data_IF_419370874180
#
_entry.id   IF_419370874180
#
_cell.length_a   1.000
_cell.length_b   1.000
_cell.length_c   1.000
_cell.angle_alpha   90.00
_cell.angle_beta   90.00
_cell.angle_gamma   90.00
#
_symmetry.space_group_name_H-M   'P 1'
#
loop_
_entity.id
_entity.type
_entity.pdbx_description
1 polymer ?
#
# COMPACT_ATOMS: atom_id res chain seq x y z
N UNK A 1 -6.10 -29.22 -39.45
CA UNK A 1 -6.04 -30.69 -39.86
C UNK A 1 -4.16 -30.45 -40.20
N UNK A 2 -3.72 -31.36 -39.23
CA UNK A 2 -2.25 -31.68 -39.79
C UNK A 2 -1.90 -31.81 -38.38
N UNK A 3 -1.72 -33.11 -38.00
CA UNK A 3 -0.74 -33.95 -36.90
C UNK A 3 0.60 -34.05 -37.49
N UNK A 4 1.69 -33.73 -37.04
CA UNK A 4 2.90 -34.68 -36.93
C UNK A 4 3.78 -34.67 -35.78
N UNK A 5 3.58 -35.87 -35.44
CA UNK A 5 4.38 -36.36 -34.48
C UNK A 5 5.86 -37.22 -35.12
N UNK A 6 6.77 -36.87 -34.43
CA UNK A 6 8.34 -37.48 -35.37
C UNK A 6 8.78 -37.56 -33.40
N UNK A 7 9.90 -39.27 -33.38
CA UNK A 7 9.95 -39.32 -32.25
C UNK A 7 11.22 -38.74 -31.56
N UNK A 8 11.72 -39.32 -30.34
CA UNK A 8 12.84 -39.23 -29.66
C UNK A 8 14.37 -39.21 -30.31
N UNK A 9 15.09 -38.60 -29.86
CA UNK A 9 16.47 -38.71 -30.24
C UNK A 9 17.00 -37.79 -28.92
N UNK A 10 18.03 -38.73 -28.35
CA UNK A 10 18.51 -38.28 -27.26
C UNK A 10 20.03 -36.77 -27.41
N UNK A 11 19.76 -35.50 -27.15
CA UNK A 11 21.01 -34.67 -27.46
C UNK A 11 20.47 -33.52 -26.49
N UNK A 12 21.18 -32.99 -25.21
CA UNK A 12 21.00 -32.03 -24.56
C UNK A 12 20.68 -30.52 -24.94
N UNK A 13 19.20 -30.14 -24.86
CA UNK A 13 19.25 -28.92 -25.51
C UNK A 13 18.08 -28.26 -24.11
N UNK A 14 18.55 -27.02 -24.17
CA UNK A 14 17.49 -26.25 -23.32
C UNK A 14 16.33 -25.86 -23.80
N UNK A 15 15.17 -26.45 -23.35
CA UNK A 15 13.64 -26.34 -23.69
C UNK A 15 13.10 -25.10 -23.12
N UNK A 16 13.24 -24.18 -23.97
CA UNK A 16 12.57 -22.59 -24.00
C UNK A 16 11.41 -22.98 -23.72
N UNK A 17 10.35 -22.86 -22.93
CA UNK A 17 9.38 -23.06 -22.61
C UNK A 17 8.45 -21.72 -23.20
N UNK A 18 8.11 -21.40 -24.42
CA UNK A 18 7.21 -20.39 -25.19
C UNK A 18 6.08 -21.34 -25.00
N UNK A 19 5.10 -21.25 -23.69
CA UNK A 19 3.92 -21.29 -23.50
C UNK A 19 3.11 -20.29 -23.50
N UNK A 20 2.68 -19.68 -24.79
CA UNK A 20 1.96 -18.40 -25.02
C UNK A 20 0.11 -18.85 -24.48
N UNK A 21 0.12 -19.19 -22.86
CA UNK A 21 -1.02 -18.60 -22.71
C UNK A 21 -1.70 -17.62 -23.21
N UNK A 22 -2.82 -18.09 -23.82
CA UNK A 22 -4.34 -17.30 -24.52
C UNK A 22 -5.63 -17.28 -23.17
N UNK A 23 -4.86 -16.51 -22.51
CA UNK A 23 -5.95 -15.92 -21.15
C UNK A 23 -6.93 -15.48 -22.00
N UNK A 24 -8.33 -16.00 -21.48
CA UNK A 24 -9.76 -15.69 -22.40
C UNK A 24 -9.46 -13.89 -21.44
N UNK A 25 -10.70 -13.10 -22.21
CA UNK A 25 -10.86 -11.49 -21.06
C UNK A 25 -10.47 -12.29 -20.04
N UNK A 26 -9.75 -10.95 -19.15
CA UNK A 26 -9.72 -11.06 -17.63
C UNK A 26 -11.05 -10.24 -17.03
N UNK A 27 -11.69 -11.16 -15.88
CA UNK A 27 -13.35 -10.31 -15.82
C UNK A 27 -12.08 -10.02 -14.23
N UNK A 28 -11.75 -8.88 -14.30
CA UNK A 28 -11.53 -7.83 -13.34
C UNK A 28 -12.51 -7.23 -12.59
N UNK A 29 -13.07 -7.75 -11.41
CA UNK A 29 -14.35 -7.21 -11.24
C UNK A 29 -14.01 -5.49 -9.96
N UNK A 30 -14.96 -4.29 -10.37
CA UNK A 30 -15.23 -3.28 -9.90
C UNK A 30 -15.45 -1.90 -11.22
N UNK A 31 -15.36 -0.79 -10.58
CA UNK A 31 -15.66 0.04 -11.22
C UNK A 31 -14.59 0.89 -12.19
N UNK A 32 -13.62 0.56 -11.27
CA UNK A 32 -12.41 1.87 -12.05
C UNK A 32 -10.81 1.28 -10.72
N UNK A 33 -9.83 0.71 -11.91
CA UNK A 33 -8.42 1.11 -10.61
C UNK A 33 -7.99 2.39 -10.66
N UNK A 34 -7.51 3.33 -9.49
CA UNK A 34 -6.96 4.51 -9.46
C UNK A 34 -5.66 4.31 -9.17
N UNK A 35 -4.48 4.43 -9.90
CA UNK A 35 -2.86 4.35 -9.73
C UNK A 35 -1.95 5.82 -9.13
N UNK A 36 -1.42 5.46 -8.27
CA UNK A 36 -0.29 6.71 -8.35
C UNK A 36 0.65 6.55 -8.68
N UNK A 37 1.22 7.64 -8.72
CA UNK A 37 2.86 7.26 -9.63
C UNK A 37 3.64 8.79 -9.30
N UNK A 38 4.47 8.47 -8.16
CA UNK A 38 5.71 9.25 -7.95
C UNK A 38 6.82 9.32 -9.58
N UNK A 39 6.63 10.13 -10.11
CA UNK A 39 7.61 10.48 -11.29
C UNK A 39 8.39 10.79 -11.17
N UNK A 40 8.67 12.32 -10.54
CA UNK A 40 9.80 12.37 -9.71
C UNK A 40 11.16 11.91 -8.57
N UNK A 41 10.28 10.78 -7.78
CA UNK A 41 11.16 10.03 -7.26
C UNK A 41 10.98 8.46 -7.33
N UNK A 42 11.90 7.90 -8.19
CA UNK A 42 11.55 6.43 -8.68
C UNK A 42 12.69 5.18 -7.44
N UNK A 43 13.47 6.10 -7.67
CA UNK A 43 14.49 5.22 -6.50
C UNK A 43 15.78 6.26 -6.53
N UNK A 44 16.57 5.40 -5.41
CA UNK A 44 17.88 6.28 -4.93
C UNK A 44 19.37 5.21 -5.78
N UNK A 45 20.22 5.82 -5.33
CA UNK A 45 21.45 5.14 -5.05
C UNK A 45 22.05 4.56 -3.50
N UNK A 46 22.71 3.88 -2.64
CA UNK A 46 22.73 3.93 -1.33
C UNK A 46 22.85 5.16 -0.73
N UNK A 47 23.78 5.95 -1.16
CA UNK A 47 24.13 7.17 -0.52
C UNK A 47 22.70 8.41 -0.33
N UNK A 48 21.32 7.46 -1.05
CA UNK A 48 20.15 8.79 -1.39
C UNK A 48 20.78 9.76 -2.50
N UNK A 49 21.54 9.59 -3.53
CA UNK A 49 21.44 10.11 -4.38
C UNK A 49 19.94 9.88 -5.52
N UNK A 50 19.81 11.16 -6.24
CA UNK A 50 18.70 10.85 -6.69
C UNK A 50 18.84 10.76 -8.36
N UNK A 51 17.97 10.02 -9.04
CA UNK A 51 17.80 10.55 -10.73
C UNK A 51 18.30 11.80 -11.35
N UNK A 52 18.83 11.68 -12.32
CA UNK A 52 19.07 12.89 -13.21
C UNK A 52 17.80 13.85 -13.25
N UNK A 53 17.67 14.91 -13.28
CA UNK A 53 16.50 15.63 -13.30
C UNK A 53 15.67 15.44 -15.39
N UNK A 54 16.95 15.26 -15.98
CA UNK A 54 15.80 14.75 -17.46
C UNK A 54 15.38 13.56 -17.24
N UNK A 55 15.48 12.30 -16.36
CA UNK A 55 15.11 11.36 -16.33
C UNK A 55 13.75 11.16 -14.67
N UNK A 56 13.11 12.67 -14.15
CA UNK A 56 12.17 12.74 -13.70
C UNK A 56 10.90 12.72 -14.46
N UNK A 57 10.01 12.19 -13.87
CA UNK A 57 8.67 12.79 -14.66
C UNK A 57 7.55 13.32 -13.48
N UNK A 58 6.95 13.66 -14.36
CA UNK A 58 5.74 14.44 -13.14
C UNK A 58 4.98 13.12 -12.59
N UNK A 59 4.39 13.65 -11.29
CA UNK A 59 3.89 12.57 -10.20
C UNK A 59 1.92 12.86 -10.81
N UNK A 60 1.41 11.75 -11.02
CA UNK A 60 0.26 11.54 -11.47
C UNK A 60 -0.96 10.70 -11.05
N UNK A 61 -2.08 10.51 -11.20
CA UNK A 61 -3.28 9.79 -10.24
C UNK A 61 -3.35 9.07 -12.25
N UNK A 62 -3.53 8.34 -12.07
CA UNK A 62 -4.15 7.45 -13.69
C UNK A 62 -5.31 6.63 -13.46
N UNK A 63 -6.31 6.92 -13.90
CA UNK A 63 -7.49 6.11 -13.97
C UNK A 63 -7.26 5.06 -15.03
N UNK A 64 -8.04 3.97 -15.09
CA UNK A 64 -8.17 2.67 -15.70
C UNK A 64 -9.72 2.08 -15.62
N UNK A 65 -11.08 2.49 -15.89
CA UNK A 65 -12.06 1.79 -15.93
C UNK A 65 -12.13 0.57 -16.25
N UNK A 66 -13.14 0.06 -15.82
CA UNK A 66 -13.39 -1.50 -15.51
C UNK A 66 -14.96 -1.81 -16.81
N UNK A 67 -14.56 -3.09 -17.50
CA UNK A 67 -13.71 -3.81 -17.50
C UNK A 67 -12.67 -3.41 -18.26
N UNK A 68 -11.46 -4.26 -18.12
CA UNK A 68 -10.38 -3.58 -18.93
C UNK A 68 -10.11 -4.33 -20.19
N UNK A 69 -10.62 -4.68 -20.82
CA UNK A 69 -10.90 -4.77 -22.50
C UNK A 69 -9.43 -5.22 -22.99
N UNK A 70 -8.62 -5.57 -22.24
CA UNK A 70 -7.12 -5.56 -23.08
C UNK A 70 -6.63 -4.06 -23.02
N UNK A 71 -6.81 -2.97 -21.89
CA UNK A 71 -6.48 -2.15 -21.69
C UNK A 71 -5.11 -2.13 -21.86
N UNK A 72 -4.27 -1.24 -22.52
CA UNK A 72 -2.70 -1.01 -22.42
C UNK A 72 -2.32 0.01 -21.68
N UNK A 73 -2.83 1.51 -21.18
CA UNK A 73 -2.89 2.65 -21.09
C UNK A 73 -4.25 3.01 -20.36
N UNK A 74 -3.94 3.70 -19.12
CA UNK A 74 -5.08 4.45 -18.43
C UNK A 74 -6.21 5.21 -19.30
N UNK A 75 -7.76 5.39 -19.34
CA UNK A 75 -8.19 5.99 -20.00
C UNK A 75 -8.28 7.38 -19.52
N UNK A 76 -7.79 8.10 -18.38
CA UNK A 76 -7.76 9.80 -17.95
C UNK A 76 -6.15 9.36 -16.98
N UNK A 77 -5.49 10.57 -17.06
CA UNK A 77 -4.82 10.95 -16.35
C UNK A 77 -4.47 12.42 -16.05
N UNK A 78 -3.94 12.08 -14.11
CA UNK A 78 -4.16 14.13 -13.98
C UNK A 78 -3.09 14.00 -13.38
N UNK A 79 -2.20 15.40 -13.18
CA UNK A 79 -0.86 15.65 -12.73
C UNK A 79 -1.80 16.04 -10.72
N UNK A 80 -0.83 15.40 -10.11
CA UNK A 80 -0.96 15.61 -9.02
C UNK A 80 0.40 15.14 -7.48
N UNK A 81 0.41 15.87 -7.02
CA UNK A 81 2.04 15.92 -6.23
C UNK A 81 1.70 14.60 -5.37
N UNK A 82 2.78 13.47 -5.05
CA UNK A 82 2.02 12.73 -4.18
C UNK A 82 4.06 12.17 -4.13
N UNK A 83 4.06 10.89 -2.99
CA UNK A 83 5.03 10.55 -2.93
C UNK A 83 4.74 9.04 -2.28
N UNK A 84 6.24 8.57 -3.11
CA UNK A 84 6.14 6.95 -2.92
C UNK A 84 7.17 7.10 -1.43
N UNK A 85 7.91 7.66 -1.35
CA UNK A 85 9.07 7.57 -0.12
C UNK A 85 7.87 7.92 0.90
N UNK A 86 8.39 7.32 2.24
CA UNK A 86 7.91 8.16 3.62
C UNK A 86 6.09 7.87 3.91
N UNK A 87 5.39 7.67 2.53
CA UNK A 87 4.09 7.34 2.95
C UNK A 87 3.56 5.86 2.72
N UNK A 88 2.73 5.38 3.39
CA UNK A 88 2.51 3.91 3.64
C UNK A 88 0.98 3.84 2.44
N UNK A 89 0.13 4.84 2.79
CA UNK A 89 -1.31 4.95 1.82
C UNK A 89 -1.51 6.21 1.98
N UNK A 90 -1.04 6.61 0.67
CA UNK A 90 -1.14 8.46 0.70
C UNK A 90 -2.70 8.45 -0.30
N UNK A 91 -3.28 6.93 -0.88
CA UNK A 91 -4.61 7.47 -1.23
C UNK A 91 -6.01 7.11 -0.56
N UNK A 92 -6.91 7.37 -0.35
CA UNK A 92 -8.31 6.84 -0.23
C UNK A 92 -9.54 7.01 -1.06
N UNK A 93 -10.37 6.29 -0.72
CA UNK A 93 -11.61 6.18 -2.06
C UNK A 93 -12.68 6.51 -1.36
N UNK A 94 -13.69 7.71 -1.73
CA UNK A 94 -14.83 7.56 -0.74
C UNK A 94 -15.72 6.58 -1.27
N UNK A 95 -16.99 6.42 0.01
CA UNK A 95 -17.34 4.90 -0.43
C UNK A 95 -18.15 4.85 -1.36
N UNK A 96 -18.69 5.92 -1.81
CA UNK A 96 -19.49 6.05 -3.38
C UNK A 96 -18.35 6.12 -4.27
N UNK A 97 -17.08 6.19 -4.55
CA UNK A 97 -16.05 5.66 -5.44
C UNK A 97 -16.28 6.90 -6.40
N UNK A 98 -16.81 8.14 -6.04
CA UNK A 98 -16.58 9.51 -6.32
C UNK A 98 -15.87 10.03 -6.37
N UNK A 99 -14.67 9.87 -5.55
CA UNK A 99 -14.01 11.08 -5.00
C UNK A 99 -12.50 10.09 -4.37
N UNK A 100 -11.44 10.51 -4.68
CA UNK A 100 -10.28 10.27 -4.22
C UNK A 100 -9.39 11.08 -3.75
N UNK A 101 -8.80 10.98 -2.39
CA UNK A 101 -8.36 12.11 -1.99
C UNK A 101 -7.05 11.32 -1.83
N UNK A 102 -5.47 12.60 -1.65
CA UNK A 102 -4.38 11.99 -1.75
C UNK A 102 -3.76 13.35 -1.00
N UNK A 103 -2.74 12.87 -0.17
CA UNK A 103 -1.89 13.27 0.56
C UNK A 103 -0.35 13.38 0.05
N UNK A 104 0.19 14.40 -0.05
CA UNK A 104 1.60 14.46 -0.04
C UNK A 104 2.41 14.64 1.05
N UNK A 105 2.68 13.81 1.37
CA UNK A 105 4.35 13.19 2.02
C UNK A 105 5.69 13.90 2.28
N UNK A 106 5.99 13.77 0.88
CA UNK A 106 7.30 15.05 0.87
C UNK A 106 6.70 15.83 -0.59
N UNK A 107 7.33 17.11 -0.95
CA UNK A 107 6.85 17.64 -1.85
C UNK A 107 7.82 17.20 -3.14
N UNK A 108 7.51 18.18 -4.53
CA UNK A 108 8.47 17.99 -5.53
C UNK A 108 9.82 17.86 -5.32
N UNK A 109 10.42 16.82 -5.95
CA UNK A 109 12.08 16.65 -6.37
C UNK A 109 12.76 18.03 -6.59
N UNK A 110 11.91 18.43 -7.70
CA UNK A 110 12.17 19.96 -8.38
C UNK A 110 14.29 19.70 -8.63
N UNK A 111 15.01 20.75 -8.07
CA UNK A 111 17.05 20.64 -8.20
C UNK A 111 17.44 19.42 -7.33
N UNK A 112 16.38 19.07 -6.61
CA UNK A 112 17.19 17.96 -5.35
C UNK A 112 17.66 17.25 -6.00
N UNK A 113 19.61 16.84 -5.37
CA UNK A 113 20.31 16.13 -5.34
C UNK A 113 20.32 14.83 -5.14
N UNK A 114 19.73 14.74 -3.86
CA UNK A 114 19.78 13.80 -2.50
C UNK A 114 18.09 13.91 -2.03
N UNK A 115 17.94 12.63 -1.97
CA UNK A 115 16.50 12.80 -0.67
C UNK A 115 16.56 13.67 0.08
N UNK A 116 17.72 13.85 0.90
CA UNK A 116 17.59 14.55 2.19
C UNK A 116 17.46 16.44 2.20
N UNK A 117 17.33 16.57 0.50
CA UNK A 117 17.42 18.09 -0.06
C UNK A 117 15.47 18.20 -0.18
N UNK A 118 15.07 17.21 -0.70
CA UNK A 118 13.33 17.04 -0.55
C UNK A 118 12.46 17.52 0.78
N UNK A 119 11.87 19.02 0.44
CA UNK A 119 11.08 19.37 1.77
C UNK A 119 9.84 18.68 1.95
N UNK A 120 9.39 19.31 3.37
CA UNK A 120 7.86 17.96 3.63
C UNK A 120 6.99 18.03 2.74
N UNK A 121 6.44 17.38 2.08
CA UNK A 121 5.02 17.58 2.02
C UNK A 121 3.75 18.40 2.55
N UNK A 122 2.77 18.76 2.25
CA UNK A 122 1.40 18.91 3.41
C UNK A 122 0.47 19.33 2.82
N UNK A 123 0.25 18.74 1.68
CA UNK A 123 -0.94 18.72 0.79
C UNK A 123 -1.93 17.73 1.01
N UNK A 124 -3.48 17.97 0.53
CA UNK A 124 -4.30 16.74 0.86
C UNK A 124 -5.11 17.69 -0.33
N UNK A 125 -5.42 16.72 -1.55
CA UNK A 125 -6.19 16.89 -2.61
C UNK A 125 -7.36 15.80 -2.87
N UNK A 126 -8.48 16.55 -2.79
CA UNK A 126 -9.63 16.03 -3.51
C UNK A 126 -9.92 15.60 -4.86
N UNK A 127 -9.71 14.66 -5.43
CA UNK A 127 -10.18 14.50 -6.76
C UNK A 127 -11.44 13.72 -7.38
N UNK A 128 -12.48 14.59 -7.91
CA UNK A 128 -13.53 13.67 -8.48
C UNK A 128 -13.41 12.80 -9.82
N UNK A 129 -13.82 11.97 -9.78
CA UNK A 129 -13.73 10.49 -10.54
C UNK A 129 -15.14 10.67 -10.79
N UNK A 130 -16.49 11.37 -11.00
CA UNK A 130 -17.66 10.92 -11.21
C UNK A 130 -17.47 10.57 -13.04
N UNK A 131 -16.66 11.70 -13.29
CA UNK A 131 -16.64 10.63 -15.01
C UNK A 131 -15.08 10.45 -14.60
N UNK A 132 -15.06 8.96 -15.54
CA UNK A 132 -13.32 8.71 -15.50
C UNK A 132 -12.93 8.89 -16.52
N UNK A 133 -13.14 9.59 -17.62
CA UNK A 133 -12.25 9.98 -18.83
C UNK A 133 -12.02 11.53 -17.92
N UNK A 134 -12.51 12.35 -17.47
CA UNK A 134 -12.48 14.18 -16.86
C UNK A 134 -11.86 13.66 -15.37
N UNK A 135 -11.02 12.98 -14.79
CA UNK A 135 -10.77 13.25 -13.62
C UNK A 135 -10.84 15.31 -13.06
N UNK A 136 -11.11 15.56 -12.25
CA UNK A 136 -11.04 17.04 -12.06
C UNK A 136 -10.65 17.18 -10.20
N UNK A 137 -9.78 17.75 -10.14
CA UNK A 137 -9.48 18.34 -8.58
C UNK A 137 -10.50 19.07 -7.84
N UNK A 138 -10.86 18.84 -7.19
CA UNK A 138 -12.10 19.66 -6.58
C UNK A 138 -12.12 20.56 -5.36
N UNK A 139 -10.89 19.91 -4.54
CA UNK A 139 -10.06 21.07 -3.96
C UNK A 139 -8.77 20.68 -2.74
N UNK A 140 -7.93 21.58 -2.57
CA UNK A 140 -6.81 21.38 -2.48
C UNK A 140 -6.51 21.95 -0.97
N UNK A 141 -5.99 21.29 0.32
CA UNK A 141 -5.98 22.42 1.39
C UNK A 141 -4.32 22.29 2.07
N UNK A 142 -3.45 22.59 2.65
CA UNK A 142 -2.68 22.46 3.45
C UNK A 142 -2.90 22.17 4.75
N UNK A 143 -1.89 20.98 4.89
CA UNK A 143 -2.04 19.67 6.57
C UNK A 143 -0.98 20.43 7.24
N UNK A 144 -0.69 20.46 8.36
CA UNK A 144 0.54 19.93 9.11
C UNK A 144 1.62 19.22 8.28
N UNK A 145 2.87 19.22 8.50
CA UNK A 145 4.01 18.50 7.67
C UNK A 145 3.50 17.18 7.80
N UNK A 146 4.40 16.28 6.40
CA UNK A 146 4.99 15.16 6.18
C UNK A 146 3.53 14.19 6.65
N UNK A 147 2.66 14.44 6.23
CA UNK A 147 1.15 13.48 5.94
C UNK A 147 1.48 11.51 5.24
N UNK A 148 1.08 11.31 6.61
CA UNK A 148 1.65 9.84 5.66
C UNK A 148 0.92 8.25 5.05
N UNK A 149 -0.48 8.53 5.70
CA UNK A 149 -1.31 8.21 5.17
C UNK A 149 -2.70 9.05 5.06
N UNK A 150 -3.74 8.41 4.29
CA UNK A 150 -4.78 8.93 4.32
C UNK A 150 -6.27 7.67 4.64
N UNK A 151 -7.04 7.98 5.34
CA UNK A 151 -8.38 6.91 5.44
C UNK A 151 -9.76 7.88 5.85
N UNK A 152 -10.08 7.47 5.27
CA UNK A 152 -11.54 7.91 5.12
C UNK A 152 -12.83 7.14 6.10
N UNK A 153 -13.39 7.89 6.63
CA UNK A 153 -14.54 6.72 7.59
C UNK A 153 -16.11 6.44 6.80
N UNK A 154 -16.77 5.11 6.66
CA UNK A 154 -17.65 4.25 6.31
C UNK A 154 -18.23 5.66 5.61
N UNK A 155 -18.73 6.28 6.41
CA UNK A 155 -19.84 7.79 6.17
C UNK A 155 -19.42 8.94 5.03
N UNK A 156 -18.29 8.31 4.85
CA UNK A 156 -17.51 9.17 3.55
C UNK A 156 -17.10 10.81 4.01
N UNK A 157 -17.77 10.98 5.39
CA UNK A 157 -17.65 12.73 6.02
C UNK A 157 -16.14 12.90 6.55
N UNK A 158 -15.99 12.04 6.76
CA UNK A 158 -14.32 12.57 8.40
C UNK A 158 -13.09 11.57 7.61
N UNK A 159 -11.97 12.04 6.84
CA UNK A 159 -10.51 11.87 7.00
C UNK A 159 -10.33 11.99 8.09
N UNK A 160 -8.97 11.10 8.53
CA UNK A 160 -8.14 10.60 9.14
C UNK A 160 -7.09 10.56 9.00
N UNK A 161 -5.76 11.60 9.10
CA UNK A 161 -4.71 11.72 8.21
C UNK A 161 -3.31 11.84 9.65
N UNK A 162 -2.78 10.81 9.86
CA UNK A 162 -1.37 11.22 10.60
C UNK A 162 -0.10 12.28 9.75
N UNK A 163 -0.12 12.95 10.88
CA UNK A 163 1.03 13.85 10.28
C UNK A 163 2.12 13.70 11.18
N UNK A 164 3.16 14.60 10.85
CA UNK A 164 4.56 14.54 11.98
C UNK A 164 4.83 15.12 12.76
N UNK A 165 4.18 16.06 13.19
CA UNK A 165 4.09 16.90 14.04
C UNK A 165 3.71 16.68 15.45
N UNK A 166 4.14 16.39 16.48
CA UNK A 166 3.57 16.49 17.93
C UNK A 166 2.33 15.31 17.73
N UNK A 167 2.83 14.06 17.25
CA UNK A 167 1.96 12.84 17.68
C UNK A 167 0.76 13.05 17.36
N UNK A 168 0.02 13.56 16.19
CA UNK A 168 -1.02 14.43 16.77
C UNK A 168 -1.86 13.40 15.32
N UNK A 169 -3.05 13.19 15.15
CA UNK A 169 -4.03 13.11 13.75
C UNK A 169 -4.51 13.84 13.54
N UNK A 170 -4.62 14.55 12.01
CA UNK A 170 -5.42 15.59 12.36
C UNK A 170 -6.64 14.90 10.99
N UNK A 171 -7.87 15.21 11.21
CA UNK A 171 -9.28 14.83 10.86
C UNK A 171 -9.97 16.23 10.23
N UNK A 172 -10.17 15.46 8.33
CA UNK A 172 -11.27 16.86 7.78
C UNK A 172 -12.24 16.50 7.58
N UNK A 173 -12.85 17.05 8.23
CA UNK A 173 -14.80 16.80 7.04
C UNK A 173 -14.26 16.85 6.12
N UNK A 174 -15.69 16.26 5.24
CA UNK A 174 -16.09 16.28 3.57
C UNK A 174 -17.22 16.39 3.64
N UNK A 175 -17.69 17.69 2.74
CA UNK A 175 -18.72 17.40 2.04
C UNK A 175 -18.73 18.27 0.86
N UNK A 176 -19.48 17.10 -0.17
CA UNK A 176 -19.94 17.36 -1.33
C UNK A 176 -18.60 17.92 -2.24
N UNK A 177 -17.84 16.71 -1.82
CA UNK A 177 -16.19 16.63 -2.57
C UNK A 177 -14.94 17.94 -2.06
N UNK A 178 -15.76 19.11 -0.83
CA UNK A 178 -14.80 19.32 -0.81
C UNK A 178 -14.64 19.89 0.87
N UNK A 179 -13.57 20.02 1.08
CA UNK A 179 -12.61 20.23 2.61
C UNK A 179 -12.85 21.47 3.49
N UNK A 180 -13.99 20.89 4.45
CA UNK A 180 -14.18 21.87 5.72
C UNK A 180 -12.70 22.33 6.60
N UNK A 181 -12.82 22.53 7.70
CA UNK A 181 -11.59 23.04 8.70
C UNK A 181 -10.90 21.57 9.56
N UNK A 182 -9.50 21.79 9.15
CA UNK A 182 -8.88 20.67 10.05
C UNK A 182 -8.86 20.67 11.17
N UNK A 183 -9.18 19.76 12.08
CA UNK A 183 -9.09 19.25 13.59
C UNK A 183 -8.35 18.73 14.29
N UNK A 184 -7.24 18.84 14.74
CA UNK A 184 -6.32 17.80 15.03
C UNK A 184 -6.64 17.45 16.35
N UNK A 185 -6.34 16.36 17.27
CA UNK A 185 -6.61 15.45 17.99
C UNK A 185 -4.99 14.75 18.50
N UNK A 186 -4.38 14.79 19.81
CA UNK A 186 -3.20 14.52 20.23
C UNK A 186 -3.64 12.86 20.65
N UNK A 187 -2.40 11.84 20.22
CA UNK A 187 -2.60 10.78 20.84
C UNK A 187 -2.34 10.85 21.95
N UNK A 188 -3.20 10.52 22.67
CA UNK A 188 -2.58 10.33 24.46
C UNK A 188 -1.84 8.96 25.36
N UNK A 189 -0.79 8.98 24.50
CA UNK A 189 0.34 7.82 24.30
C UNK A 189 1.10 8.30 25.64
N UNK A 190 1.35 8.41 26.50
CA UNK A 190 2.57 8.45 27.76
C UNK A 190 3.58 9.00 27.31
N UNK A 191 4.42 10.05 27.41
CA UNK A 191 5.44 10.40 26.58
C UNK A 191 6.69 10.00 27.05
N UNK A 192 7.33 8.55 26.56
CA UNK A 192 8.55 8.78 26.12
C UNK A 192 9.22 9.03 24.89
N UNK A 193 8.44 9.99 24.38
CA UNK A 193 8.78 10.90 22.94
C UNK A 193 9.80 11.16 22.61
N UNK A 194 11.19 10.53 22.89
CA UNK A 194 12.50 11.05 22.06
C UNK A 194 11.70 10.32 20.58
N UNK A 195 12.18 11.19 19.85
CA UNK A 195 11.96 11.11 18.36
C UNK A 195 11.84 9.74 17.87
N UNK A 196 10.70 9.59 17.17
CA UNK A 196 10.10 8.69 16.50
C UNK A 196 8.96 7.52 16.93
N UNK A 197 8.47 8.54 17.20
CA UNK A 197 6.86 8.15 17.82
C UNK A 197 5.78 7.84 16.93
N UNK A 198 6.34 8.01 15.37
CA UNK A 198 5.25 8.79 15.00
C UNK A 198 4.26 7.94 14.68
N UNK A 199 2.84 8.23 14.29
CA UNK A 199 2.00 7.27 13.66
C UNK A 199 2.03 7.19 12.20
N UNK A 200 2.49 6.12 11.46
CA UNK A 200 2.90 6.09 10.20
C UNK A 200 1.87 5.56 8.97
N UNK A 201 0.52 5.18 9.93
CA UNK A 201 -0.61 4.82 8.98
C UNK A 201 -1.51 4.57 10.01
N UNK A 202 -2.53 4.91 9.49
CA UNK A 202 -4.34 5.29 10.10
C UNK A 202 -4.98 3.97 9.46
N UNK A 203 -5.86 3.71 9.53
CA UNK A 203 -7.49 3.16 8.96
C UNK A 203 -8.58 3.10 10.07
N UNK A 204 -9.45 3.58 9.47
CA UNK A 204 -11.29 3.04 9.93
C UNK A 204 -11.93 2.07 10.26
N UNK A 205 -12.03 1.79 11.50
CA UNK A 205 -13.30 0.53 12.12
C UNK A 205 -14.19 0.71 10.41
N UNK A 206 -14.75 -0.45 9.89
CA UNK A 206 -15.80 -0.41 9.20
C UNK A 206 -17.16 0.27 9.86
N UNK A 207 -17.24 0.42 11.22
CA UNK A 207 -18.45 1.02 11.73
C UNK A 207 -18.34 2.36 11.85
N UNK A 208 -17.35 3.21 11.23
CA UNK A 208 -16.82 4.42 11.52
C UNK A 208 -16.69 4.80 13.16
N UNK A 209 -16.52 4.45 13.98
CA UNK A 209 -16.32 4.78 15.39
C UNK A 209 -14.87 5.08 15.81
N UNK A 210 -14.35 4.13 15.37
CA UNK A 210 -12.97 3.74 15.79
C UNK A 210 -11.72 4.08 14.64
N UNK A 211 -10.79 3.82 15.15
CA UNK A 211 -9.60 3.64 14.21
C UNK A 211 -8.63 2.93 15.00
N UNK A 212 -7.51 2.36 13.78
CA UNK A 212 -6.39 1.89 14.62
C UNK A 212 -5.56 3.09 13.80
N UNK A 213 -4.25 3.07 14.55
CA UNK A 213 -3.26 3.60 14.52
C UNK A 213 -1.75 2.76 14.55
N UNK A 214 -0.80 2.91 13.77
CA UNK A 214 0.45 1.75 13.34
C UNK A 214 1.61 2.87 13.57
N UNK A 215 2.31 2.35 15.24
CA UNK A 215 3.42 2.95 15.53
C UNK A 215 4.65 2.10 15.21
N UNK A 216 5.06 2.20 14.16
CA UNK A 216 6.48 2.25 13.03
C UNK A 216 7.26 2.07 14.32
N UNK A 217 7.84 3.18 14.70
CA UNK A 217 9.17 3.22 15.72
C UNK A 217 9.00 2.27 17.13
N UNK A 218 7.61 1.99 17.47
CA UNK A 218 7.23 1.44 18.76
C UNK A 218 6.79 0.00 18.58
N UNK A 219 7.28 -0.03 17.48
CA UNK A 219 6.65 -1.82 17.18
C UNK A 219 4.79 -2.22 17.69
N UNK A 220 4.24 -1.22 17.39
CA UNK A 220 2.46 -0.93 17.82
C UNK A 220 1.83 -0.90 17.49
N UNK A 221 0.49 -1.08 17.58
CA UNK A 221 -0.94 -0.55 17.23
C UNK A 221 -1.34 -0.20 18.33
N UNK A 222 -1.85 0.76 17.95
CA UNK A 222 -2.89 1.50 18.93
C UNK A 222 -4.31 1.55 18.28
N UNK A 223 -5.84 1.75 19.29
CA UNK A 223 -6.80 1.76 18.69
C UNK A 223 -7.89 2.73 19.81
N UNK A 224 -8.37 3.83 19.48
CA UNK A 224 -9.13 4.68 19.73
C UNK A 224 -10.60 5.01 19.35
N UNK A 225 -11.11 4.92 20.17
CA UNK A 225 -12.85 5.81 19.63
C UNK A 225 -12.70 6.74 19.34
N UNK A 226 -13.52 7.18 18.06
CA UNK A 226 -13.25 8.64 17.64
C UNK A 226 -14.80 9.47 18.30
N UNK A 227 -14.94 10.59 19.68
CA UNK A 227 -15.74 11.41 19.87
C UNK A 227 -15.80 12.47 19.09
N UNK A 228 -16.49 13.05 18.67
CA UNK A 228 -16.62 14.07 17.55
C UNK A 228 -18.20 14.86 17.86
N UNK A 229 -17.82 16.22 18.42
CA UNK A 229 -19.07 17.09 18.73
C UNK A 229 -18.49 18.31 17.35
N UNK A 230 -19.40 19.56 17.35
CA UNK A 230 -19.84 20.38 16.26
C UNK A 230 -18.45 21.29 16.93
N UNK A 231 -17.14 21.48 18.02
CA UNK A 231 -16.55 22.07 17.94
C UNK A 231 -15.02 21.32 18.13
N UNK A 232 -15.29 20.21 18.73
CA UNK A 232 -13.90 18.76 18.77
C UNK A 232 -13.95 17.80 18.26
N UNK A 233 -12.83 16.65 18.04
CA UNK A 233 -12.70 15.89 17.96
C UNK A 233 -12.03 15.18 18.84
N UNK A 234 -12.37 13.89 19.79
CA UNK A 234 -11.57 13.39 21.01
C UNK A 234 -11.28 11.91 20.65
N UNK A 235 -9.90 11.83 20.82
CA UNK A 235 -9.65 10.23 20.63
C UNK A 235 -9.75 9.79 22.15
N UNK A 236 -10.44 8.88 22.48
CA UNK A 236 -10.85 8.08 23.95
C UNK A 236 -9.63 6.47 23.48
N UNK A 237 -8.95 6.04 24.05
CA UNK A 237 -8.44 4.92 24.33
C UNK A 237 -9.24 3.67 24.37
N UNK A 238 -8.74 3.07 23.32
CA UNK A 238 -9.72 1.64 23.04
C UNK A 238 -8.73 0.23 23.59
N UNK A 239 -8.76 0.31 24.92
CA UNK A 239 -7.34 -0.63 25.38
C UNK A 239 -6.17 -0.57 25.03
N UNK A 240 -5.14 -1.10 25.86
CA UNK A 240 -3.49 -0.89 25.63
C UNK A 240 -2.92 -1.01 24.17
N UNK A 241 -1.76 -0.29 24.30
CA UNK A 241 -0.83 -0.23 22.87
C UNK A 241 -0.81 -2.33 22.67
N UNK A 242 -0.97 -2.83 21.53
CA UNK A 242 -0.87 -4.05 21.26
C UNK A 242 1.03 -4.07 20.23
N UNK A 243 1.90 -4.52 21.58
CA UNK A 243 2.98 -5.07 20.58
C UNK A 243 2.42 -6.15 19.30
N UNK A 244 3.07 -5.61 18.14
CA UNK A 244 3.35 -6.86 17.36
C UNK A 244 5.14 -6.88 17.09
N UNK A 245 5.01 -7.18 15.37
CA UNK A 245 6.47 -7.76 14.67
C UNK A 245 7.18 -6.32 14.80
N UNK A 246 8.55 -6.39 14.58
CA UNK A 246 9.39 -5.13 14.21
C UNK A 246 9.10 -4.64 12.57
N UNK A 247 8.93 -3.38 12.84
CA UNK A 247 8.56 -2.29 11.92
C UNK A 247 7.22 -2.29 11.22
N UNK A 248 6.60 -2.32 11.84
CA UNK A 248 5.06 -2.46 11.17
C UNK A 248 4.51 -1.11 10.69
N UNK A 249 4.41 -1.43 8.91
CA UNK A 249 4.49 -0.52 8.22
C UNK A 249 2.76 -0.32 7.89
N UNK A 250 1.95 -1.14 7.91
CA UNK A 250 0.58 -0.85 7.45
C UNK A 250 -0.64 -1.49 8.14
N UNK A 251 -1.42 -1.32 8.02
CA UNK A 251 -2.44 -2.82 8.82
C UNK A 251 -4.00 -2.00 7.95
N UNK A 252 -4.57 -3.18 8.00
CA UNK A 252 -6.18 -2.92 7.84
C UNK A 252 -7.48 -3.64 8.50
N UNK A 253 -8.53 -3.65 8.44
CA UNK A 253 -9.48 -3.81 9.59
C UNK A 253 -10.23 -5.28 8.58
N UNK A 254 -10.61 -6.54 9.46
CA UNK A 254 -11.31 -7.22 8.43
C UNK A 254 -13.11 -6.15 8.12
N UNK A 255 -13.36 -6.85 6.67
CA UNK A 255 -14.74 -6.00 6.65
C UNK A 255 -15.84 -6.42 7.66
N UNK A 256 -15.46 -7.45 8.37
CA UNK A 256 -16.50 -7.59 9.73
C UNK A 256 -16.07 -6.56 10.97
N UNK A 257 -15.19 -5.85 10.74
CA UNK A 257 -14.45 -5.79 12.02
C UNK A 257 -13.88 -6.03 13.60
N UNK A 258 -13.95 -7.33 13.17
CA UNK A 258 -13.50 -8.33 14.07
C UNK A 258 -11.92 -8.41 14.87
N UNK A 259 -11.20 -8.03 13.42
CA UNK A 259 -9.59 -8.62 13.52
C UNK A 259 -9.19 -7.22 12.58
N UNK A 260 -8.10 -6.53 13.33
CA UNK A 260 -7.42 -5.94 12.83
C UNK A 260 -6.05 -6.88 12.17
N UNK A 261 -4.93 -6.26 10.68
CA UNK A 261 -4.30 -7.34 10.50
C UNK A 261 -2.85 -6.58 10.22
N UNK A 262 -2.11 -6.22 10.74
CA UNK A 262 -0.47 -5.44 10.22
C UNK A 262 0.42 -6.78 9.72
N UNK A 263 1.11 -5.63 8.44
CA UNK A 263 2.26 -6.19 8.00
C UNK A 263 3.80 -5.52 8.75
N UNK A 264 5.00 -6.33 9.71
CA UNK A 264 5.97 -5.78 10.02
C UNK A 264 6.90 -6.50 8.95
N UNK A 265 7.73 -5.20 8.52
CA UNK A 265 8.91 -5.21 7.63
C UNK A 265 9.86 -6.01 7.99
N UNK A 266 10.26 -5.82 9.74
CA UNK A 266 11.31 -6.54 10.04
C UNK A 266 12.83 -5.85 9.73
N UNK A 267 12.45 -5.06 9.49
CA UNK A 267 13.74 -3.79 8.55
C UNK A 267 14.97 -3.57 9.89
N UNK A 268 16.31 -4.23 9.96
CA UNK A 268 17.19 -4.40 11.03
C UNK A 268 17.20 -2.41 11.22
N UNK A 269 17.42 -2.23 12.28
CA UNK A 269 17.97 -0.70 12.10
C UNK A 269 19.00 -0.42 11.83
N UNK A 270 20.08 -1.41 11.64
CA UNK A 270 21.47 -1.29 11.46
C UNK A 270 21.84 -1.00 9.41
N UNK A 271 20.83 -1.33 9.06
CA UNK A 271 20.89 -0.99 7.55
C UNK A 271 20.93 0.68 7.19
N UNK A 272 21.22 1.14 7.88
CA UNK A 272 21.33 2.66 8.30
C UNK A 272 23.15 3.03 8.03
N UNK A 273 23.97 1.86 8.02
CA UNK A 273 25.31 2.22 8.32
C UNK A 273 25.90 2.21 6.91
N UNK A 274 26.91 2.97 6.51
CA UNK A 274 27.33 3.26 5.15
C UNK A 274 28.28 2.10 5.12
N UNK A 275 28.80 1.10 5.85
CA UNK A 275 29.31 -0.05 5.63
C UNK A 275 28.32 -1.29 5.12
N UNK A 276 27.32 -1.28 4.95
CA UNK A 276 25.92 -2.21 4.16
C UNK A 276 26.49 -2.10 2.51
N UNK A 277 27.49 -2.06 2.16
CA UNK A 277 27.76 -2.62 0.71
C UNK A 277 27.83 -4.26 0.83
N UNK A 278 27.33 -5.03 1.47
CA UNK A 278 26.99 -6.29 1.27
C UNK A 278 25.51 -6.57 1.49
N UNK A 279 24.82 -6.19 0.21
CA UNK A 279 23.67 -6.86 0.55
C UNK A 279 23.45 -8.15 0.41
N UNK A 280 24.34 -8.84 2.24
CA UNK A 280 23.97 -10.30 2.01
C UNK A 280 22.44 -11.05 1.64
N UNK A 281 22.75 -12.04 1.21
CA UNK A 281 21.54 -12.36 0.63
C UNK A 281 20.17 -13.07 2.07
N UNK A 282 20.78 -13.07 3.33
CA UNK A 282 19.87 -12.80 4.10
C UNK A 282 19.60 -11.50 5.04
N UNK A 283 18.08 -11.20 3.98
CA UNK A 283 17.53 -10.29 4.94
C UNK A 283 16.38 -10.94 5.73
N UNK A 284 15.83 -10.09 6.91
CA UNK A 284 14.98 -10.84 7.50
C UNK A 284 13.87 -11.25 7.12
N UNK A 285 12.90 -11.98 6.84
CA UNK A 285 12.03 -12.40 7.07
C UNK A 285 10.76 -11.57 7.39
N UNK A 286 9.98 -10.61 6.89
CA UNK A 286 8.98 -10.16 7.60
C UNK A 286 7.46 -11.16 7.74
N UNK A 287 6.29 -9.92 8.47
CA UNK A 287 5.44 -11.22 9.41
C UNK A 287 3.99 -10.69 9.25
N UNK A 288 3.30 -10.75 9.15
CA UNK A 288 1.89 -10.70 9.20
C UNK A 288 1.13 -10.86 10.30
N UNK A 289 0.67 -10.16 11.49
CA UNK A 289 -0.18 -10.45 12.65
C UNK A 289 -1.35 -9.67 12.60
N UNK A 290 -2.50 -10.97 13.07
CA UNK A 290 -3.92 -10.54 13.41
C UNK A 290 -3.86 -10.11 14.61
N UNK A 291 -4.57 -9.30 14.88
CA UNK A 291 -5.06 -8.91 16.26
C UNK A 291 -6.76 -8.56 16.43
N UNK A 292 -7.23 -9.66 17.35
CA UNK A 292 -8.49 -9.72 17.29
C UNK A 292 -8.76 -8.75 18.29
N UNK A 293 -10.16 -7.94 18.41
CA UNK A 293 -10.17 -6.33 18.72
C UNK A 293 -11.19 -6.83 20.31
N UNK A 294 -11.15 -6.41 21.00
CA UNK A 294 -11.68 -6.70 22.10
C UNK A 294 -13.22 -6.53 21.62
N UNK A 295 -14.18 -6.63 23.12
CA UNK A 295 -15.35 -6.24 22.94
C UNK A 295 -15.73 -4.38 22.82
N UNK A 296 -16.61 -4.12 22.12
CA UNK A 296 -16.54 -2.64 21.92
C UNK A 296 -17.84 -2.67 23.11
N UNK A 297 -18.71 -3.13 23.54
CA UNK A 297 -20.04 -2.86 25.01
C UNK A 297 -18.78 -2.45 26.04
N UNK A 298 -17.60 -2.61 26.03
CA UNK A 298 -16.95 -2.52 27.21
C UNK A 298 -15.70 -1.50 26.50
N UNK A 299 -15.45 -0.05 26.25
CA UNK A 299 -14.70 0.52 25.68
C UNK A 299 -13.91 1.23 26.97
N UNK A 300 -13.09 0.80 27.09
CA UNK A 300 -11.93 1.30 28.21
C UNK A 300 -10.40 1.59 27.81
N UNK A 301 -9.41 1.82 28.84
CA UNK A 301 -8.38 1.88 28.60
C UNK A 301 -7.78 0.50 28.94
N UNK A 302 -8.38 -0.45 29.47
CA UNK A 302 -8.18 -1.61 30.46
C UNK A 302 -8.51 -3.12 28.97
N UNK A 303 -9.16 -2.68 28.05
CA UNK A 303 -10.17 -3.35 26.95
C UNK A 303 -8.36 -4.21 26.37
N UNK A 304 -8.96 -5.49 26.51
CA UNK A 304 -7.41 -6.77 26.22
C UNK A 304 -7.86 -6.83 24.29
N UNK A 305 -7.45 -6.34 23.51
CA UNK A 305 -6.85 -6.42 22.53
C UNK A 305 -5.89 -8.00 22.29
N UNK A 306 -6.21 -9.07 21.04
CA UNK A 306 -4.90 -10.34 21.46
C UNK A 306 -4.78 -10.65 19.95
N UNK A 307 -2.98 -10.92 19.75
CA UNK A 307 -2.77 -11.23 18.89
C UNK A 307 -2.84 -12.70 18.64
N UNK A 308 -3.73 -13.34 17.66
CA UNK A 308 -4.11 -14.44 17.89
C UNK A 308 -3.42 -15.43 16.14
N UNK A 309 -2.64 -14.77 15.84
CA UNK A 309 -1.51 -15.54 14.62
C UNK A 309 -0.70 -14.04 14.39
N UNK A 310 0.73 -14.74 13.80
CA UNK A 310 1.24 -14.45 13.56
C UNK A 310 2.12 -15.43 12.50
N UNK A 311 2.67 -15.09 11.07
CA UNK A 311 2.80 -15.89 10.11
C UNK A 311 3.97 -15.31 9.00
N UNK A 312 4.88 -16.19 9.04
CA UNK A 312 5.71 -15.20 8.02
C UNK A 312 5.72 -14.99 6.76
N UNK A 313 6.00 -13.67 6.00
CA UNK A 313 5.66 -13.39 4.54
C UNK A 313 7.11 -13.33 4.39
N UNK A 314 7.04 -13.11 3.37
CA UNK A 314 8.70 -12.48 2.63
C UNK A 314 9.20 -11.50 3.15
N UNK A 315 10.10 -11.01 2.65
CA UNK A 315 11.56 -9.70 3.23
C UNK A 315 10.36 -8.42 2.68
N UNK A 316 10.70 -7.67 3.67
CA UNK A 316 9.71 -6.42 3.67
C UNK A 316 8.18 -6.23 3.28
N UNK A 317 7.71 -6.96 3.60
CA UNK A 317 6.06 -7.05 3.69
C UNK A 317 6.22 -5.12 3.77
N UNK A 318 5.44 -4.49 2.58
CA UNK A 318 4.92 -2.94 2.62
C UNK A 318 3.66 -2.48 2.63
N UNK A 319 3.59 -3.28 1.47
CA UNK A 319 1.76 -3.25 0.39
C UNK A 319 0.68 -4.20 1.25
N UNK A 320 -0.38 -4.33 1.52
CA UNK A 320 -1.03 -5.12 1.78
C UNK A 320 -2.84 -4.98 1.40
N UNK A 321 -3.23 -5.94 1.33
CA UNK A 321 -4.95 -5.98 0.97
C UNK A 321 -5.43 -7.28 1.34
N UNK A 322 -7.13 -6.82 1.88
CA UNK A 322 -7.61 -8.06 2.27
C UNK A 322 -8.99 -8.48 1.27
N UNK A 323 -9.32 -9.29 0.77
CA UNK A 323 -10.49 -9.23 -0.07
C UNK A 323 -11.66 -8.86 0.65
N UNK A 324 -12.58 -8.58 -0.47
CA UNK A 324 -13.88 -8.26 -0.05
C UNK A 324 -14.79 -8.97 1.22
N UNK A 325 -14.32 -10.57 0.99
CA UNK A 325 -15.61 -11.26 1.78
C UNK A 325 -14.15 -11.70 2.96
N UNK A 326 -13.31 -11.02 2.91
CA UNK A 326 -12.01 -11.05 4.38
C UNK A 326 -11.61 -12.57 4.46
N UNK A 327 -11.25 -13.46 3.64
CA UNK A 327 -10.87 -14.71 3.38
C UNK A 327 -9.50 -14.94 3.11
N UNK A 328 -9.12 -13.75 2.35
CA UNK A 328 -7.86 -13.86 1.80
C UNK A 328 -6.79 -12.56 2.22
N UNK A 329 -5.83 -12.63 2.76
CA UNK A 329 -4.72 -11.34 2.93
C UNK A 329 -3.75 -11.32 1.76
N UNK A 330 -3.60 -10.67 1.36
CA UNK A 330 -2.63 -10.77 0.15
C UNK A 330 -1.02 -9.26 0.91
N UNK A 331 0.34 -9.87 0.22
CA UNK A 331 1.07 -8.33 0.89
C UNK A 331 2.03 -8.64 -0.38
N UNK A 332 2.48 -7.79 -0.78
CA UNK A 332 3.70 -6.94 -1.24
C UNK A 332 4.80 -7.19 -0.99
N UNK A 333 6.28 -7.27 -0.76
CA UNK A 333 6.73 -7.75 -0.30
C UNK A 333 8.22 -7.01 -1.26
N UNK A 334 9.29 -6.20 -0.74
CA UNK A 334 9.76 -5.01 -1.67
C UNK A 334 11.38 -5.81 -1.71
N UNK A 335 11.81 -6.98 -1.22
CA UNK A 335 12.78 -7.66 -1.44
C UNK A 335 14.25 -6.63 -1.61
N UNK A 336 14.34 -5.50 -0.98
CA UNK A 336 15.56 -4.38 -1.75
C UNK A 336 15.62 -4.08 -2.91
N UNK A 337 14.11 -4.07 -3.54
CA UNK A 337 13.99 -3.18 -4.98
C UNK A 337 14.39 -2.04 -5.13
N UNK A 338 14.75 -1.13 -4.04
CA UNK A 338 14.64 0.31 -4.13
C UNK A 338 15.59 1.49 -4.57
N UNK A 339 16.74 0.81 -4.97
CA UNK A 339 17.77 0.99 -5.23
C UNK A 339 18.40 1.05 -6.86
N UNK A 340 18.70 2.23 -7.29
CA UNK A 340 19.37 2.19 -8.63
C UNK A 340 20.22 1.24 -9.26
N UNK A 341 19.74 0.41 -10.70
CA UNK A 341 20.12 -0.22 -11.12
C UNK A 341 21.58 -0.97 -11.04
N UNK A 342 22.37 0.32 -11.06
CA UNK A 342 24.05 -0.27 -10.84
C UNK A 342 24.36 -0.19 -9.30
N UNK A 343 23.41 -0.52 -8.93
CA UNK A 343 23.47 -1.03 -7.05
C UNK A 343 24.13 -2.44 -7.10
N UNK A 344 25.40 -3.06 -6.91
CA UNK A 344 25.72 -4.20 -6.85
C UNK A 344 25.01 -5.18 -5.87
N UNK A 345 24.82 -6.21 -6.33
CA UNK A 345 23.92 -7.25 -5.43
C UNK A 345 22.41 -6.98 -5.31
N UNK A 346 21.70 -5.78 -6.05
CA UNK A 346 20.23 -5.20 -6.11
C UNK A 346 19.29 -6.64 -6.68
N UNK A 347 18.65 -6.93 -5.73
CA UNK A 347 17.58 -8.25 -5.99
C UNK A 347 16.43 -7.42 -6.68
N UNK A 348 16.37 -7.54 -8.28
CA UNK A 348 15.45 -7.31 -9.10
C UNK A 348 14.22 -7.73 -9.19
N UNK A 349 13.60 -8.89 -8.15
CA UNK A 349 12.10 -8.97 -7.77
C UNK A 349 11.86 -9.04 -6.60
N UNK A 350 10.50 -8.35 -6.84
CA UNK A 350 9.42 -8.34 -5.91
C UNK A 350 8.66 -9.86 -5.63
N UNK A 351 8.20 -9.84 -4.22
CA UNK A 351 7.10 -11.13 -4.60
C UNK A 351 5.66 -10.53 -3.70
N UNK A 352 5.10 -11.69 -3.86
CA UNK A 352 3.62 -12.08 -3.35
C UNK A 352 3.51 -12.41 -2.53
N UNK A 353 3.13 -12.48 -1.26
CA UNK A 353 3.02 -13.21 0.07
C UNK A 353 0.78 -13.61 -0.25
N UNK A 354 0.39 -14.79 -0.30
CA UNK A 354 -0.82 -15.12 -0.30
C UNK A 354 -1.18 -15.71 1.12
N UNK A 355 -2.04 -15.34 1.85
CA UNK A 355 -2.50 -15.70 2.93
C UNK A 355 -4.06 -16.47 3.23
N UNK A 356 -4.78 -17.12 3.94
CA UNK A 356 -6.25 -17.71 4.05
C UNK A 356 -6.52 -16.85 5.35
N UNK A 357 -7.12 -16.49 5.89
CA UNK A 357 -7.60 -16.26 7.23
C UNK A 357 -8.69 -17.09 7.54
N UNK A 358 -9.11 -17.50 8.11
CA UNK A 358 -10.51 -17.86 9.02
C UNK A 358 -10.87 -16.77 9.69
N UNK A 359 -12.46 -16.25 9.23
CA UNK A 359 -12.89 -15.82 9.48
C UNK A 359 -13.73 -15.70 10.94
N UNK A 360 -13.20 -16.88 11.72
CA UNK A 360 -13.81 -16.92 13.00
C UNK A 360 -13.09 -16.93 14.00
N UNK A 361 -11.64 -17.26 13.55
CA UNK A 361 -10.98 -17.75 14.54
C UNK A 361 -9.53 -16.50 14.38
N UNK A 362 -9.65 -16.09 13.71
CA UNK A 362 -8.36 -14.93 12.89
C UNK A 362 -6.93 -16.03 12.85
N UNK A 363 -6.97 -17.68 12.88
CA UNK A 363 -6.30 -18.04 12.57
C UNK A 363 -5.33 -17.57 10.98
N UNK A 364 -4.42 -17.53 10.57
CA UNK A 364 -3.69 -17.27 9.22
C UNK A 364 -2.56 -17.82 8.82
N UNK A 365 -3.13 -18.62 7.39
CA UNK A 365 -1.94 -19.75 6.80
C UNK A 365 -1.40 -19.10 5.50
N UNK A 366 -0.50 -19.00 5.30
CA UNK A 366 0.23 -18.80 4.10
C UNK A 366 -0.08 -20.02 3.31
N UNK A 367 -1.01 -19.63 2.08
CA UNK A 367 -1.09 -20.37 1.12
C UNK A 367 -0.84 -20.43 0.02
N UNK A 368 0.05 -19.04 -0.54
CA UNK A 368 0.95 -18.94 -2.19
C UNK A 368 2.05 -18.01 -1.80
N UNK A 369 3.21 -18.08 -2.31
CA UNK A 369 3.97 -17.14 -2.73
C UNK A 369 4.79 -17.22 -3.91
N UNK A 370 4.95 -15.93 -4.79
CA UNK A 370 5.22 -15.83 -6.15
C UNK A 370 5.97 -14.77 -6.15
N UNK A 371 7.18 -14.26 -6.94
CA UNK A 371 8.41 -13.26 -7.52
C UNK A 371 8.08 -12.99 -8.48
N UNK A 372 8.32 -11.79 -8.86
CA UNK A 372 8.42 -11.55 -10.58
C UNK A 372 9.38 -10.05 -10.52
N UNK A 373 9.44 -9.83 -11.53
CA UNK A 373 10.77 -8.67 -12.07
C UNK A 373 10.11 -7.23 -11.93
N UNK A 374 10.67 -6.46 -11.17
CA UNK A 374 9.98 -5.27 -10.80
C UNK A 374 10.64 -4.56 -9.86
N UNK A 375 10.34 -3.23 -9.42
CA UNK A 375 11.28 -2.00 -8.54
C UNK A 375 9.85 -1.46 -7.25
N UNK A 376 10.55 -1.72 -6.36
CA UNK A 376 9.60 -0.39 -5.67
C UNK A 376 8.22 -0.89 -5.45
N UNK A 377 7.66 -2.23 -5.39
CA UNK A 377 6.33 -2.51 -5.46
C UNK A 377 5.97 -2.34 -3.72
N UNK A 378 4.65 -1.75 -3.47
CA UNK A 378 4.33 -0.97 -2.15
C UNK A 378 2.33 -1.53 -2.38
N UNK A 379 1.56 -0.81 -3.82
CA UNK A 379 0.62 -1.06 -4.13
C UNK A 379 0.18 -2.06 -4.50
N UNK A 380 -0.69 -2.73 -3.50
CA UNK A 380 -1.82 -4.20 -3.88
C UNK A 380 -3.24 -4.05 -3.67
N UNK A 381 -4.14 -4.35 -4.22
CA UNK A 381 -5.68 -4.55 -4.39
C UNK A 381 -6.31 -5.50 -4.61
N UNK A 382 -7.13 -6.10 -4.37
CA UNK A 382 -7.95 -7.10 -4.56
C UNK A 382 -9.15 -6.40 -5.24
N UNK A 383 -9.63 -7.42 -6.68
CA UNK A 383 -10.49 -7.06 -7.31
C UNK A 383 -11.89 -7.45 -6.49
N UNK A 384 -12.95 -6.78 -6.85
CA UNK A 384 -13.91 -6.88 -6.22
C UNK A 384 -14.45 -7.95 -5.85
N UNK A 385 -13.94 -9.07 -6.59
CA UNK A 385 -14.86 -10.90 -6.44
C UNK A 385 -13.81 -11.47 -5.57
N UNK A 386 -12.24 -10.70 -5.25
CA UNK A 386 -11.31 -11.47 -4.82
C UNK A 386 -10.24 -12.33 -5.13
N UNK A 387 -10.99 -12.53 -6.58
CA UNK A 387 -10.32 -13.64 -7.24
C UNK A 387 -8.73 -13.27 -8.49
N UNK A 388 -8.85 -11.69 -8.20
CA UNK A 388 -7.43 -10.86 -9.16
C UNK A 388 -7.13 -9.86 -7.97
N UNK A 389 -5.70 -9.43 -8.11
CA UNK A 389 -4.52 -8.41 -7.41
C UNK A 389 -4.43 -7.38 -8.47
N UNK A 390 -4.74 -6.38 -8.36
CA UNK A 390 -3.92 -5.21 -8.84
C UNK A 390 -2.61 -4.56 -7.98
N UNK A 391 -1.34 -4.75 -8.97
CA UNK A 391 -0.35 -4.81 -8.24
C UNK A 391 0.50 -3.31 -8.62
N UNK A 392 0.55 -2.34 -8.00
CA UNK A 392 1.45 -1.36 -8.23
C UNK A 392 2.83 -1.60 -8.43
N UNK A 393 3.76 -1.49 -10.06
CA UNK A 393 5.29 -1.91 -10.27
C UNK A 393 5.86 -0.17 -10.55
N UNK A 394 6.62 0.04 -9.50
CA UNK A 394 6.69 1.38 -9.82
C UNK A 394 7.71 1.62 -11.10
N UNK A 395 8.63 0.69 -11.54
CA UNK A 395 9.29 0.36 -12.73
C UNK A 395 10.05 -1.06 -12.73
N UNK A 396 10.18 -0.85 -13.88
CA UNK A 396 11.71 -2.26 -14.17
C UNK A 396 12.47 -1.50 -14.76
N UNK A 397 13.25 -3.03 -14.66
CA UNK A 397 14.82 -2.88 -15.19
C UNK A 397 14.90 -2.93 -16.73
N UNK A 398 16.05 -2.71 -17.20
CA UNK A 398 16.18 -2.79 -18.89
C UNK A 398 16.01 -4.13 -19.57
N UNK A 399 15.15 -3.65 -20.49
CA UNK A 399 14.73 -2.75 -21.36
C UNK A 399 13.65 -1.80 -21.19
N UNK A 400 12.72 -2.03 -20.15
CA UNK A 400 11.11 -1.53 -19.90
C UNK A 400 11.34 -0.41 -18.50
N UNK A 401 11.65 0.47 -18.78
CA UNK A 401 11.75 1.64 -17.56
C UNK A 401 10.28 2.12 -17.30
N UNK A 402 9.62 1.86 -17.32
CA UNK A 402 8.41 2.69 -17.26
C UNK A 402 7.56 1.50 -16.22
N UNK A 403 6.65 2.35 -15.26
CA UNK A 403 5.83 1.57 -14.25
C UNK A 403 4.59 1.40 -14.88
N UNK A 404 4.13 0.47 -14.25
CA UNK A 404 2.86 -0.68 -14.36
C UNK A 404 2.00 -0.66 -13.34
N UNK A 405 0.36 -0.87 -13.62
CA UNK A 405 -0.12 -2.18 -13.08
C UNK A 405 -0.45 -3.57 -13.35
N UNK A 406 -0.12 -4.28 -12.94
CA UNK A 406 0.17 -5.66 -13.50
C UNK A 406 -1.00 -6.66 -12.22
N UNK A 407 -1.62 -7.24 -13.45
CA UNK A 407 -3.17 -8.13 -12.61
C UNK A 407 -2.56 -9.11 -12.84
N UNK A 408 -3.31 -10.03 -11.18
CA UNK A 408 -2.61 -11.21 -10.96
C UNK A 408 -4.18 -11.79 -10.65
N UNK A 409 -4.18 -13.37 -11.23
CA UNK A 409 -5.20 -14.19 -10.89
C UNK A 409 -4.45 -14.83 -9.27
N UNK A 410 -5.84 -15.03 -8.64
CA UNK A 410 -5.45 -15.63 -7.45
C UNK A 410 -6.55 -17.41 -7.71
N UNK A 411 -5.97 -18.06 -7.91
CA UNK A 411 -6.34 -19.15 -8.93
C UNK A 411 -6.71 -20.13 -6.46
N UNK A 412 -8.10 -20.11 -6.33
CA UNK A 412 -8.20 -21.59 -5.26
C UNK A 412 -8.23 -22.58 -5.34
N UNK A 413 -8.59 -23.52 -6.79
CA UNK A 413 -8.69 -24.91 -6.65
C UNK A 413 -7.47 -25.17 -8.04
N UNK A 414 -7.14 -26.52 -7.37
CA UNK A 414 -7.29 -27.32 -6.93
C UNK A 414 -6.22 -27.09 -5.19
N UNK A 415 -5.66 -25.98 -5.74
CA UNK A 415 -5.23 -25.51 -4.44
C UNK A 415 -4.97 -23.65 -5.02
N UNK A 416 -4.07 -23.26 -3.87
CA UNK A 416 -4.18 -21.72 -3.74
C UNK A 416 -2.64 -21.77 -4.59
N UNK A 417 -2.96 -20.46 -5.51
CA UNK A 417 -1.86 -20.42 -6.69
C UNK A 417 -2.08 -18.73 -6.80
N UNK A 418 -0.79 -18.24 -7.56
CA UNK A 418 -0.83 -16.83 -7.51
C UNK A 418 -0.29 -17.02 -8.87
N UNK A 419 -0.78 -16.19 -10.03
CA UNK A 419 -0.81 -16.48 -11.42
C UNK A 419 -0.47 -14.94 -12.07
N UNK A 420 0.81 -14.89 -12.82
CA UNK A 420 0.72 -13.38 -13.42
C UNK A 420 0.32 -13.44 -15.22
N UNK A 421 -0.75 -12.47 -14.96
CA UNK A 421 -1.53 -12.41 -16.38
C UNK A 421 -0.57 -11.89 -17.50
N UNK A 422 -1.16 -11.81 -18.68
CA UNK A 422 -0.59 -10.95 -19.82
C UNK A 422 -0.97 -9.51 -19.59
N UNK A 423 -1.84 -9.40 -18.39
CA UNK A 423 -2.68 -7.92 -18.69
C UNK A 423 -1.43 -6.64 -17.80
N UNK A 424 -0.71 -6.37 -18.13
CA UNK A 424 0.59 -5.12 -18.07
C UNK A 424 -0.26 -3.97 -18.86
N UNK A 425 -0.75 -2.86 -17.43
CA UNK A 425 -0.79 -1.17 -17.74
C UNK A 425 0.02 -0.44 -17.62
N UNK A 426 0.28 0.23 -18.73
CA UNK A 426 1.52 1.21 -18.47
C UNK A 426 1.03 2.45 -17.72
N UNK A 427 1.46 3.19 -16.87
CA UNK A 427 0.40 4.25 -16.35
C UNK A 427 1.96 5.26 -15.93
N UNK A 428 3.20 4.98 -16.04
CA UNK A 428 4.57 5.77 -16.22
C UNK A 428 5.14 5.45 -14.94
N UNK A 429 6.60 5.73 -14.78
CA UNK A 429 7.58 5.73 -13.72
C UNK A 429 6.76 5.77 -12.53
N UNK A 430 7.70 5.19 -11.38
CA UNK A 430 7.37 5.78 -10.15
C UNK A 430 5.87 4.75 -9.45
N UNK A 431 4.97 4.65 -10.27
CA UNK A 431 3.83 3.80 -9.63
C UNK A 431 3.80 2.66 -8.11
N UNK A 432 3.16 3.54 -7.32
CA UNK A 432 3.28 2.80 -5.84
C UNK A 432 2.33 2.67 -4.95
N UNK A 433 1.15 3.22 -5.21
CA UNK A 433 -0.09 2.62 -4.92
C UNK A 433 -1.26 2.84 -6.06
N UNK A 434 -2.34 1.80 -4.97
CA UNK A 434 -3.21 1.16 -6.37
C UNK A 434 -5.03 1.66 -5.43
N UNK A 435 -5.72 1.46 -5.74
CA UNK A 435 -6.58 1.10 -4.70
C UNK A 435 -7.85 0.92 -5.74
N UNK A 436 -8.64 -0.46 -6.18
CA UNK A 436 -9.55 -0.81 -6.94
C UNK A 436 -11.24 -0.48 -6.11
N UNK A 437 -11.86 0.35 -6.65
CA UNK A 437 -13.68 0.42 -6.90
C UNK A 437 -14.34 0.02 -7.38
#
# INVERSE_FOLDING_TARGET
MVLSVVGLTTSGQTRSFNEEYKFGSIDFAGRYIAALSDGDYTSTDINGKLPKTSERATDKLSIIPLPLDGLKKPAAQINVSNTAKSSTFPIATSPDGKTVFIVETLGQVKGALNVKQIRAGNKLTAIDLSDLGLPKVTDTIQLGQNPKSVSINPNGDLLAIPTQIGQKITFVPVQNNQFGKPKSSTIGIQADCKTGSEVTHIEWHPDGRYIAAVMQARNQVVFYKVQRNDANIKLVAWGKPVKVGSNPFSGKFTPDGRFFITNNAQVLSTQRQPEYNKFTQEQPKGTVSVIQLANKKNISSNAKHQIVSTVVADVSPEGMAISADGDLVATVNKLVTSYTEDTKGLNKNFSISLFKLDPQTGHLSKVAEKSAEGMLSKGIHFDASGDHLAIAVSGYFKPKKTGAIEIWRVARSPSFALERTNQIIDVGKGTHAVVVW
#
